data_IF_648165969171
#
_entry.id   IF_648165969171
#
_cell.length_a   1.000
_cell.length_b   1.000
_cell.length_c   1.000
_cell.angle_alpha   90.00
_cell.angle_beta   90.00
_cell.angle_gamma   90.00
#
_symmetry.space_group_name_H-M   'P 1'
#
loop_
_entity.id
_entity.type
_entity.pdbx_description
1 polymer ?
#
# COMPACT_ATOMS: atom_id res chain seq x y z
N UNK A 1 -30.58 -9.54 -15.73
CA UNK A 1 -29.06 -10.16 -15.12
C UNK A 1 -28.83 -8.86 -15.09
N UNK A 2 -27.31 -8.54 -14.52
CA UNK A 2 -26.07 -7.30 -15.10
C UNK A 2 -25.46 -8.09 -15.90
N UNK A 3 -25.58 -7.78 -17.24
CA UNK A 3 -25.28 -8.92 -18.12
C UNK A 3 -23.69 -8.35 -18.65
N UNK A 4 -23.75 -6.57 -18.48
CA UNK A 4 -22.01 -5.88 -18.53
C UNK A 4 -21.50 -6.43 -17.80
N UNK A 5 -21.72 -6.59 -16.33
CA UNK A 5 -20.61 -6.81 -15.38
C UNK A 5 -20.28 -8.30 -15.62
N UNK A 6 -21.52 -9.48 -15.96
CA UNK A 6 -21.13 -10.86 -16.74
C UNK A 6 -19.64 -11.02 -17.36
N UNK A 7 -20.08 -10.36 -18.34
CA UNK A 7 -19.08 -9.63 -19.14
C UNK A 7 -17.69 -9.30 -18.81
N UNK A 8 -17.75 -8.35 -18.28
CA UNK A 8 -16.67 -7.64 -17.46
C UNK A 8 -15.98 -8.73 -16.92
N UNK A 9 -16.33 -9.74 -15.56
CA UNK A 9 -16.02 -10.64 -14.99
C UNK A 9 -15.44 -11.17 -16.12
N UNK A 10 -16.14 -11.94 -16.96
CA UNK A 10 -15.84 -12.99 -17.81
C UNK A 10 -14.22 -12.59 -18.53
N UNK A 11 -13.81 -11.36 -19.35
CA UNK A 11 -12.69 -10.70 -19.64
C UNK A 11 -11.66 -10.92 -18.28
N UNK A 12 -11.76 -10.28 -16.69
CA UNK A 12 -11.08 -10.48 -16.02
C UNK A 12 -10.34 -11.85 -15.48
N UNK A 13 -11.22 -12.68 -15.98
CA UNK A 13 -10.83 -13.89 -15.33
C UNK A 13 -9.85 -14.74 -16.81
N UNK A 14 -10.43 -14.46 -17.90
CA UNK A 14 -9.07 -14.63 -18.98
C UNK A 14 -8.26 -13.42 -18.98
N UNK A 15 -8.12 -12.78 -18.51
CA UNK A 15 -6.54 -11.84 -18.33
C UNK A 15 -6.07 -12.44 -17.20
N UNK A 16 -6.26 -13.16 -15.96
CA UNK A 16 -5.44 -13.91 -14.78
C UNK A 16 -5.07 -15.22 -15.21
N UNK A 17 -6.18 -15.81 -16.47
CA UNK A 17 -5.22 -17.07 -16.76
C UNK A 17 -4.39 -16.71 -17.46
N UNK A 18 -4.76 -15.91 -18.68
CA UNK A 18 -3.72 -15.94 -19.67
C UNK A 18 -2.20 -15.44 -19.03
N UNK A 19 -2.17 -14.18 -17.97
CA UNK A 19 -1.21 -13.70 -17.42
C UNK A 19 -0.58 -14.83 -16.61
N UNK A 20 -0.99 -16.09 -15.82
CA UNK A 20 -1.19 -16.79 -14.47
C UNK A 20 -0.81 -16.05 -13.29
N UNK A 21 -1.00 -16.54 -12.65
CA UNK A 21 -1.38 -15.56 -10.93
C UNK A 21 -0.12 -16.21 -9.99
N UNK A 22 0.56 -16.93 -10.88
CA UNK A 22 1.94 -16.98 -10.31
C UNK A 22 3.02 -15.43 -10.68
N UNK A 23 2.53 -15.11 -11.88
CA UNK A 23 3.49 -13.95 -12.71
C UNK A 23 2.78 -12.79 -12.01
N UNK A 24 1.45 -12.58 -12.21
CA UNK A 24 0.83 -11.35 -11.35
C UNK A 24 1.64 -11.45 -9.82
N UNK A 25 1.37 -12.72 -9.11
CA UNK A 25 2.08 -12.78 -7.31
C UNK A 25 3.68 -12.11 -7.30
N UNK A 26 4.21 -12.43 -8.41
CA UNK A 26 5.20 -12.24 -7.98
C UNK A 26 6.09 -11.01 -8.54
N UNK A 27 5.36 -10.16 -9.52
CA UNK A 27 5.36 -8.62 -10.21
C UNK A 27 4.87 -8.33 -8.51
N UNK A 28 3.69 -8.31 -8.04
CA UNK A 28 3.21 -7.47 -6.92
C UNK A 28 4.59 -7.31 -5.48
N UNK A 29 5.34 -8.94 -5.42
CA UNK A 29 5.80 -8.65 -4.56
C UNK A 29 7.01 -8.03 -5.05
N UNK A 30 7.29 -8.31 -5.92
CA UNK A 30 8.53 -7.17 -6.03
C UNK A 30 8.56 -5.82 -6.00
N UNK A 31 7.16 -5.13 -6.25
CA UNK A 31 6.71 -3.82 -6.38
C UNK A 31 7.02 -3.59 -4.56
N UNK A 32 6.44 -4.84 -3.95
CA UNK A 32 6.00 -4.48 -2.28
C UNK A 32 7.47 -4.87 -1.69
N UNK A 33 8.52 -5.30 -2.34
CA UNK A 33 9.77 -5.53 -1.35
C UNK A 33 10.31 -3.91 -1.80
N UNK A 34 10.65 -3.84 -2.94
CA UNK A 34 11.30 -2.29 -3.26
C UNK A 34 10.71 -1.52 -2.84
N UNK A 35 9.13 -1.44 -1.94
CA UNK A 35 8.92 -0.29 -1.07
C UNK A 35 9.45 -0.29 0.86
N UNK A 36 9.29 -1.69 0.45
CA UNK A 36 9.58 -1.76 1.89
C UNK A 36 11.00 -1.75 2.38
N UNK A 37 11.58 -1.85 1.02
CA UNK A 37 13.39 -1.52 1.23
C UNK A 37 13.65 -0.13 1.61
N UNK A 38 12.61 0.65 0.54
CA UNK A 38 12.71 2.46 0.50
C UNK A 38 12.39 2.59 1.84
N UNK A 39 10.94 2.59 2.51
CA UNK A 39 10.78 2.94 4.15
C UNK A 39 11.78 2.00 5.12
N UNK A 40 12.34 1.47 5.07
CA UNK A 40 13.27 0.89 6.30
C UNK A 40 14.55 1.96 6.55
N UNK A 41 14.63 2.50 5.08
CA UNK A 41 15.96 3.51 5.24
C UNK A 41 14.88 4.99 5.75
N UNK A 42 13.65 4.93 5.73
CA UNK A 42 13.28 6.07 6.17
C UNK A 42 12.75 5.73 7.90
N UNK A 43 12.33 4.60 8.04
CA UNK A 43 12.50 3.97 9.34
C UNK A 43 13.58 4.32 10.34
N UNK A 44 14.70 4.17 9.77
CA UNK A 44 15.95 4.52 10.76
C UNK A 44 15.57 5.69 11.40
N UNK A 45 14.94 6.79 11.14
CA UNK A 45 14.96 8.01 11.49
C UNK A 45 13.81 7.96 12.68
N UNK A 46 12.99 7.01 13.02
CA UNK A 46 11.79 6.80 14.22
C UNK A 46 11.02 7.97 13.38
N UNK A 47 10.74 7.81 12.20
CA UNK A 47 9.76 9.26 11.60
C UNK A 47 8.50 8.02 10.98
N UNK A 48 8.37 6.77 10.81
CA UNK A 48 6.99 6.17 10.93
C UNK A 48 7.35 4.47 11.69
N UNK A 49 6.38 4.04 11.75
CA UNK A 49 6.57 2.53 12.18
C UNK A 49 5.33 1.59 11.04
N UNK A 50 5.69 0.66 10.69
CA UNK A 50 4.86 -0.48 9.87
C UNK A 50 4.66 -1.64 10.85
N UNK A 51 3.43 -1.88 11.16
CA UNK A 51 2.86 -2.66 11.61
C UNK A 51 2.38 -4.01 11.12
N UNK A 52 3.40 -4.84 11.58
CA UNK A 52 3.32 -6.25 11.19
C UNK A 52 4.33 -7.34 11.03
N UNK A 53 4.14 -7.93 10.92
CA UNK A 53 5.78 -9.43 10.94
C UNK A 53 6.12 -8.46 9.83
N UNK A 54 7.71 -8.66 9.45
CA UNK A 54 8.43 -9.13 8.36
C UNK A 54 7.97 -10.54 7.61
N UNK A 55 8.21 -11.00 6.59
CA UNK A 55 8.92 -12.15 6.17
C UNK A 55 7.67 -13.07 5.93
N UNK A 56 6.40 -12.59 6.31
CA UNK A 56 5.63 -13.24 5.18
C UNK A 56 5.05 -12.84 3.71
N UNK A 57 5.01 -13.90 3.30
CA UNK A 57 3.65 -13.36 1.55
C UNK A 57 3.04 -12.76 1.55
N UNK A 58 3.45 -11.85 0.80
CA UNK A 58 2.43 -10.88 0.91
C UNK A 58 1.30 -10.20 -0.47
N UNK A 59 -0.42 -10.09 0.07
CA UNK A 59 -0.87 -9.26 -0.94
C UNK A 59 -0.95 -8.27 -1.25
N UNK A 60 0.62 -7.66 -1.24
CA UNK A 60 0.75 -6.31 -2.18
C UNK A 60 0.18 -5.26 -1.24
N UNK A 61 -0.16 -5.39 0.07
CA UNK A 61 -0.25 -4.63 0.80
C UNK A 61 0.48 -3.80 1.99
N UNK A 62 0.82 -2.69 2.22
CA UNK A 62 1.62 -2.25 3.01
C UNK A 62 0.55 -1.17 4.19
N UNK A 63 0.72 -1.24 5.49
CA UNK A 63 0.30 -0.14 6.34
C UNK A 63 1.68 0.35 7.10
N UNK A 64 1.54 1.75 7.47
CA UNK A 64 2.84 2.76 7.70
C UNK A 64 1.47 3.91 8.40
N UNK A 65 1.99 3.80 9.72
CA UNK A 65 1.77 5.27 11.09
C UNK A 65 3.00 5.60 11.28
N UNK A 66 2.46 6.97 10.85
CA UNK A 66 3.35 8.20 10.50
C UNK A 66 3.79 8.94 11.93
N UNK A 67 4.67 8.68 13.06
CA UNK A 67 4.68 8.76 14.26
C UNK A 67 5.18 10.55 14.78
N UNK A 68 5.42 11.01 13.64
CA UNK A 68 5.65 12.61 13.44
C UNK A 68 4.60 13.48 13.17
N UNK A 69 3.94 12.74 12.26
CA UNK A 69 2.71 13.39 11.54
C UNK A 69 1.47 13.09 11.43
N UNK A 70 0.33 13.81 11.40
CA UNK A 70 -1.39 12.80 11.72
C UNK A 70 -1.30 12.17 10.13
N UNK A 71 -2.01 10.76 9.94
CA UNK A 71 -2.06 10.22 8.87
C UNK A 71 -3.13 10.91 7.51
N UNK A 72 -4.11 11.35 8.38
CA UNK A 72 -4.80 11.79 7.47
C UNK A 72 -4.16 13.14 6.51
N UNK A 73 -3.54 13.69 7.33
CA UNK A 73 -2.49 15.07 6.90
C UNK A 73 -1.73 14.68 6.15
N UNK A 74 -0.97 13.46 5.87
CA UNK A 74 0.05 12.77 4.79
C UNK A 74 -0.47 11.92 3.91
N UNK A 75 -1.89 11.46 3.84
CA UNK A 75 -3.12 11.03 3.03
C UNK A 75 -3.13 11.98 1.92
N UNK A 76 -3.44 13.33 2.59
CA UNK A 76 -4.20 14.58 1.90
C UNK A 76 -3.21 14.78 0.84
N UNK A 77 -1.68 15.19 1.23
CA UNK A 77 -1.03 15.83 1.16
C UNK A 77 0.00 15.02 0.17
N UNK A 78 -0.17 13.51 -0.25
CA UNK A 78 -0.08 12.34 -0.83
C UNK A 78 -0.94 12.45 -2.42
N UNK A 79 -2.31 12.55 -2.18
CA UNK A 79 -3.42 12.67 -2.90
C UNK A 79 -2.98 14.27 -3.81
N UNK A 80 -3.30 15.29 -3.09
CA UNK A 80 -3.45 16.99 -3.67
C UNK A 80 -2.05 17.00 -4.54
N UNK A 81 -0.79 16.64 -3.81
CA UNK A 81 0.70 17.40 -4.71
C UNK A 81 1.02 16.36 -5.35
N UNK A 82 1.26 14.74 -5.06
CA UNK A 82 2.04 13.76 -6.07
C UNK A 82 0.68 13.13 -6.83
N UNK A 83 -0.54 13.34 -6.56
CA UNK A 83 -1.76 12.34 -6.95
C UNK A 83 -1.48 11.10 -6.70
N UNK A 84 -1.15 10.56 -5.65
CA UNK A 84 -0.71 9.35 -4.88
C UNK A 84 -2.25 9.07 -4.15
N UNK A 85 -3.18 8.09 -4.68
CA UNK A 85 -4.13 7.73 -3.94
C UNK A 85 -4.29 6.17 -3.36
N UNK A 86 -4.14 6.54 -1.69
CA UNK A 86 -4.29 5.97 -0.74
C UNK A 86 -5.35 5.89 0.08
N UNK A 87 -5.11 4.85 0.99
CA UNK A 87 -6.36 5.31 2.29
C UNK A 87 -5.79 5.07 3.73
N UNK A 88 -6.38 6.02 4.38
CA UNK A 88 -6.11 6.05 5.82
C UNK A 88 -6.94 5.37 6.80
N UNK A 89 -7.07 5.09 8.11
CA UNK A 89 -7.54 5.03 9.10
C UNK A 89 -7.77 3.25 9.69
N UNK A 90 -8.82 2.58 10.02
CA UNK A 90 -9.16 1.79 10.59
C UNK A 90 -9.28 0.48 9.56
N UNK A 91 -9.10 0.78 8.61
CA UNK A 91 -9.86 0.10 7.26
C UNK A 91 -10.59 -1.61 7.95
N UNK A 92 -11.76 -1.23 8.39
CA UNK A 92 -12.87 -2.26 8.83
C UNK A 92 -12.12 -3.01 10.12
N UNK A 93 -10.55 -3.16 10.66
CA UNK A 93 -10.26 -4.07 11.02
C UNK A 93 -10.01 -3.89 12.65
N UNK A 94 -10.53 -3.21 13.27
CA UNK A 94 -10.51 -2.33 14.93
C UNK A 94 -9.94 -3.21 15.65
N UNK A 95 -10.01 -4.17 15.76
CA UNK A 95 -9.48 -5.46 16.35
C UNK A 95 -7.72 -5.43 15.88
N UNK A 96 -7.21 -5.58 14.69
CA UNK A 96 -5.99 -6.01 14.31
C UNK A 96 -4.86 -4.51 14.81
N UNK A 97 -6.15 -3.32 14.52
CA UNK A 97 -5.43 -1.77 15.18
C UNK A 97 -4.69 -2.37 16.50
N UNK A 98 -6.59 -2.47 17.21
CA UNK A 98 -5.54 -2.71 18.82
C UNK A 98 -4.44 -3.98 19.08
N UNK A 99 -3.99 -4.91 18.43
CA UNK A 99 -3.47 -5.89 18.64
C UNK A 99 -1.98 -5.10 18.15
N UNK A 100 -1.82 -3.64 17.22
CA UNK A 100 -0.59 -3.06 17.32
C UNK A 100 -0.74 -1.55 17.59
N UNK A 101 -1.49 -1.17 18.54
CA UNK A 101 -1.91 -0.18 18.87
C UNK A 101 -2.00 0.85 17.96
N UNK A 102 -2.34 0.74 17.08
CA UNK A 102 -2.33 2.00 16.22
C UNK A 102 -4.13 2.44 16.24
N UNK A 103 -5.17 2.35 17.12
CA UNK A 103 -6.80 2.35 17.25
C UNK A 103 -7.07 3.40 17.27
N UNK A 104 -6.04 4.36 17.97
CA UNK A 104 -6.21 5.95 17.93
C UNK A 104 -5.66 6.59 16.55
N UNK A 105 -4.51 6.25 16.03
CA UNK A 105 -4.20 6.82 14.64
C UNK A 105 -4.37 6.33 13.20
N UNK A 106 -5.17 5.20 13.83
CA UNK A 106 -5.34 4.07 12.52
C UNK A 106 -3.78 4.19 11.88
N UNK A 107 -3.98 3.98 10.27
CA UNK A 107 -2.63 3.89 9.53
C UNK A 107 -2.99 4.39 8.23
N UNK A 108 -2.00 4.36 7.47
CA UNK A 108 -1.83 5.32 5.84
C UNK A 108 -1.28 3.45 5.18
N UNK A 109 -2.74 2.88 4.67
CA UNK A 109 -2.71 1.79 3.72
C UNK A 109 -1.91 2.34 1.69
N UNK A 110 -0.63 1.70 1.56
CA UNK A 110 -0.41 1.44 0.43
C UNK A 110 -1.03 0.14 -0.13
N UNK A 111 -1.47 0.09 -1.14
CA UNK A 111 -1.72 -1.33 -1.94
C UNK A 111 -1.38 -0.95 -3.59
N UNK A 112 -0.66 -2.28 -4.05
CA UNK A 112 0.00 -2.43 -5.20
C UNK A 112 -0.60 -3.37 -6.32
N UNK A 113 -0.97 -2.96 -7.04
CA UNK A 113 -1.43 -4.11 -7.93
C UNK A 113 -0.66 -4.10 -9.53
N UNK A 114 -0.87 -5.72 -10.24
CA UNK A 114 -0.38 -6.21 -11.28
C UNK A 114 0.06 -5.03 -12.28
N UNK A 115 -0.78 -4.09 -12.80
CA UNK A 115 -1.05 -2.86 -13.15
C UNK A 115 0.49 -1.55 -13.05
N UNK A 116 0.46 -1.69 -11.36
CA UNK A 116 1.48 -0.59 -11.02
C UNK A 116 2.69 -0.92 -11.17
N UNK A 117 3.37 0.45 -11.71
CA UNK A 117 4.90 0.28 -12.27
C UNK A 117 5.90 0.84 -10.84
N UNK A 118 7.51 -0.15 -11.09
CA UNK A 118 8.36 0.29 -10.34
C UNK A 118 8.94 2.07 -9.97
N UNK A 119 8.62 2.76 -10.74
CA UNK A 119 8.74 3.59 -10.82
C UNK A 119 7.51 4.64 -10.21
N UNK A 120 6.22 3.72 -10.35
CA UNK A 120 5.30 4.54 -9.17
C UNK A 120 5.77 4.45 -7.20
N UNK A 121 6.57 3.57 -7.48
CA UNK A 121 7.18 3.14 -6.15
C UNK A 121 8.08 4.20 -5.78
N UNK A 122 8.74 4.45 -6.23
CA UNK A 122 10.22 5.32 -6.32
C UNK A 122 9.46 6.79 -6.10
N UNK A 123 8.49 7.00 -6.86
CA UNK A 123 8.24 8.24 -6.38
C UNK A 123 7.17 8.49 -5.08
N UNK A 124 6.75 7.38 -4.99
CA UNK A 124 5.85 7.23 -3.86
C UNK A 124 6.97 7.49 -2.42
N UNK A 125 8.01 7.07 -2.33
CA UNK A 125 9.03 6.65 -1.67
C UNK A 125 9.77 8.57 -1.43
N UNK A 126 10.32 8.89 -2.35
CA UNK A 126 10.48 10.29 -2.75
C UNK A 126 9.52 10.69 -1.92
N UNK A 127 8.15 11.24 -2.65
CA UNK A 127 7.12 11.95 -1.96
C UNK A 127 6.70 11.98 -0.26
N UNK A 128 6.96 10.64 0.09
CA UNK A 128 7.14 10.29 1.49
C UNK A 128 8.11 11.08 2.34
N UNK A 129 9.23 10.74 1.73
CA UNK A 129 10.91 11.61 2.10
C UNK A 129 10.34 13.50 2.52
N UNK A 130 10.04 13.85 1.31
CA UNK A 130 9.59 15.37 0.87
C UNK A 130 8.41 15.39 2.33
N UNK A 131 7.66 14.74 2.59
CA UNK A 131 6.53 15.37 3.55
C UNK A 131 7.12 15.54 4.56
N UNK A 132 8.58 14.40 4.96
CA UNK A 132 8.74 14.19 6.48
C UNK A 132 9.88 15.01 6.49
N UNK A 133 10.34 15.73 5.85
CA UNK A 133 12.01 16.39 5.71
C UNK A 133 11.28 18.10 5.86
#
# INVERSE_FOLDING_TARGET
>A
PNIPGIYGLEKALQFIEETGVKEIQAHTNMLHQRFLEGLYEIQGKNLIRIPGKEGRENSGVVSIDFCTMDNALVCNRLASRYGIMIRQGLHCAPIAHQCFGTEKSGTVRFSFGFFNRMEEIDRTLLAIQEILS
#
